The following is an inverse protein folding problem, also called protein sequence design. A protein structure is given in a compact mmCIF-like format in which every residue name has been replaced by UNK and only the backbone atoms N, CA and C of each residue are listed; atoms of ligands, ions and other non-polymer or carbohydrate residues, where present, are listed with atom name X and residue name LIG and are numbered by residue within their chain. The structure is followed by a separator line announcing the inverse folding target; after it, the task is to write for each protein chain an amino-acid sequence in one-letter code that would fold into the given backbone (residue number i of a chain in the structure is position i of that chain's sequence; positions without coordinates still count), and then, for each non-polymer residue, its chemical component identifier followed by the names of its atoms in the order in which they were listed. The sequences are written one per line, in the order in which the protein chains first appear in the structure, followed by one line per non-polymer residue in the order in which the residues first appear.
data_IF_243610411968
#
_entry.id   IF_243610411968
#
_cell.length_a   1.000
_cell.length_b   1.000
_cell.length_c   1.000
_cell.angle_alpha   90.00
_cell.angle_beta   90.00
_cell.angle_gamma   90.00
#
_symmetry.space_group_name_H-M   'P 1'
#
loop_
_entity.id
_entity.type
_entity.pdbx_description
1 polymer ?
#
# COMPACT_ATOMS: atom_id res chain seq x y z
N UNK A 1 -13.73 -25.24 14.90
CA UNK A 1 -12.24 -25.81 15.64
C UNK A 1 -11.72 -26.99 14.89
N UNK A 2 -10.83 -27.61 14.45
CA UNK A 2 -10.00 -28.92 13.64
C UNK A 2 -9.13 -29.31 15.33
N UNK A 3 -9.53 -30.66 15.16
CA UNK A 3 -8.61 -31.36 16.23
C UNK A 3 -8.67 -32.91 15.37
N UNK A 4 -6.97 -33.78 15.83
CA UNK A 4 -6.91 -35.37 15.44
C UNK A 4 -6.81 -35.35 16.05
N UNK A 5 -7.29 -36.88 16.00
CA UNK A 5 -6.70 -38.19 17.18
C UNK A 5 -6.07 -39.31 16.34
N UNK A 6 -5.37 -39.92 17.17
CA UNK A 6 -4.99 -41.52 16.70
C UNK A 6 -5.85 -42.57 17.12
N UNK A 7 -6.02 -42.99 16.89
CA UNK A 7 -6.70 -44.70 17.65
C UNK A 7 -5.25 -45.46 17.29
N UNK A 8 -4.76 -46.47 17.95
CA UNK A 8 -4.19 -47.67 17.88
C UNK A 8 -4.99 -48.47 17.35
N UNK A 9 -4.13 -49.98 17.01
CA UNK A 9 -4.83 -51.24 16.77
C UNK A 9 -6.03 -51.93 18.10
N UNK A 10 -5.20 -51.89 18.97
CA UNK A 10 -5.67 -51.68 20.32
C UNK A 10 -6.80 -51.05 20.80
N UNK A 11 -7.07 -49.83 20.26
CA UNK A 11 -8.22 -49.15 20.35
C UNK A 11 -7.92 -48.28 21.66
N UNK A 12 -6.70 -47.94 22.14
CA UNK A 12 -6.20 -46.24 22.42
C UNK A 12 -6.36 -45.28 21.74
N UNK A 13 -7.25 -43.94 22.48
CA UNK A 13 -7.48 -43.32 21.30
C UNK A 13 -5.95 -42.12 22.27
N UNK A 14 -5.12 -41.73 21.18
CA UNK A 14 -4.28 -41.09 21.47
C UNK A 14 -5.05 -39.78 22.15
N UNK A 15 -3.95 -38.78 22.41
CA UNK A 15 -4.08 -37.17 23.20
C UNK A 15 -4.41 -36.53 21.81
N UNK A 16 -5.56 -35.63 22.30
CA UNK A 16 -6.35 -34.64 21.31
C UNK A 16 -4.95 -34.33 20.89
N UNK A 17 -4.49 -33.86 19.25
CA UNK A 17 -3.72 -32.91 18.52
C UNK A 17 -3.82 -31.27 19.42
N UNK A 18 -2.83 -30.39 19.14
CA UNK A 18 -2.60 -29.19 19.55
C UNK A 18 -4.36 -28.40 18.54
N UNK A 19 -5.28 -27.14 18.96
CA UNK A 19 -5.94 -26.68 18.06
C UNK A 19 -5.26 -25.56 16.92
N UNK A 20 -5.61 -25.80 16.23
CA UNK A 20 -4.82 -24.96 15.03
C UNK A 20 -6.43 -23.37 15.30
N UNK A 21 -5.81 -22.40 15.21
CA UNK A 21 -6.33 -20.98 15.34
C UNK A 21 -6.25 -20.46 13.85
N UNK A 22 -7.10 -20.06 13.28
CA UNK A 22 -6.87 -18.98 11.93
C UNK A 22 -7.84 -17.70 12.34
N UNK A 23 -7.34 -17.06 11.36
CA UNK A 23 -8.12 -15.61 11.13
C UNK A 23 -8.33 -15.84 9.55
N UNK A 24 -9.75 -15.29 9.66
CA UNK A 24 -9.78 -15.40 7.89
C UNK A 24 -10.21 -13.81 8.54
N UNK A 25 -9.63 -13.13 6.93
CA UNK A 25 -9.72 -11.98 6.56
C UNK A 25 -9.74 -11.59 4.90
N UNK A 26 -10.99 -11.07 4.93
CA UNK A 26 -11.19 -10.92 3.39
C UNK A 26 -11.28 -8.87 2.89
N UNK A 27 -11.13 -8.74 3.78
CA UNK A 27 -11.76 -6.92 3.56
C UNK A 27 -10.40 -6.57 3.15
N UNK A 28 -10.71 -5.99 1.49
CA UNK A 28 -9.71 -4.93 1.09
C UNK A 28 -9.83 -3.38 2.21
N UNK A 29 -8.50 -2.71 1.97
CA UNK A 29 -8.36 -1.44 2.52
C UNK A 29 -9.35 -0.41 0.75
N UNK A 30 -9.89 0.53 1.54
CA UNK A 30 -10.73 1.04 0.76
C UNK A 30 -9.94 2.08 -0.58
N UNK A 31 -10.77 2.56 -1.42
CA UNK A 31 -9.74 3.86 -2.43
C UNK A 31 -9.33 4.83 -2.12
N UNK A 32 -7.88 5.25 -2.57
CA UNK A 32 -7.43 6.69 -1.73
C UNK A 32 -8.45 7.50 -2.45
N UNK A 33 -8.81 8.42 -1.69
CA UNK A 33 -10.22 9.55 -2.32
C UNK A 33 -9.26 10.97 -2.77
N UNK A 34 -8.51 10.93 -2.15
CA UNK A 34 -7.57 12.44 -2.66
C UNK A 34 -6.52 12.47 -3.83
N UNK A 35 -6.18 13.73 -4.74
CA UNK A 35 -5.40 13.49 -5.44
C UNK A 35 -3.74 13.35 -5.06
N UNK A 36 -2.99 12.81 -5.39
CA UNK A 36 -1.62 12.58 -5.29
C UNK A 36 -0.80 14.29 -5.62
N UNK A 37 0.17 14.26 -4.73
CA UNK A 37 0.47 15.99 -4.81
C UNK A 37 1.90 15.87 -5.14
N UNK A 38 2.57 16.85 -5.56
CA UNK A 38 4.20 17.21 -4.90
C UNK A 38 4.21 17.50 -3.85
N UNK A 39 5.30 16.90 -3.45
CA UNK A 39 5.50 18.06 -1.86
C UNK A 39 6.27 19.16 -2.26
N UNK A 40 6.35 20.28 -1.99
CA UNK A 40 6.55 21.36 -2.36
C UNK A 40 8.08 21.72 -2.65
N UNK A 41 9.09 21.18 -2.13
CA UNK A 41 10.22 20.98 -2.34
C UNK A 41 10.43 20.23 -3.88
N UNK A 42 9.65 19.15 -4.33
CA UNK A 42 9.56 19.09 -5.74
C UNK A 42 8.89 19.56 -6.62
N UNK A 43 7.75 20.43 -6.46
CA UNK A 43 6.90 21.09 -7.05
C UNK A 43 8.30 22.55 -7.47
N UNK A 44 8.22 22.64 -9.08
CA UNK A 44 9.90 23.33 -9.14
C UNK A 44 9.35 24.14 -10.36
N UNK A 45 9.57 25.05 -10.78
CA UNK A 45 9.62 25.95 -11.81
C UNK A 45 8.76 27.20 -11.19
N UNK A 46 8.12 28.08 -11.57
CA UNK A 46 7.81 29.31 -11.13
C UNK A 46 6.77 29.20 -10.01
N UNK A 47 6.46 28.13 -9.79
CA UNK A 47 5.43 27.92 -8.37
C UNK A 47 5.80 26.71 -7.41
N UNK A 48 5.54 26.74 -6.94
CA UNK A 48 5.84 25.39 -5.59
C UNK A 48 4.28 24.51 -5.41
N UNK A 49 3.03 24.91 -6.88
CA UNK A 49 1.46 24.27 -6.21
C UNK A 49 1.56 24.26 -7.58
N UNK A 50 2.18 24.35 -8.85
CA UNK A 50 1.40 24.04 -10.20
C UNK A 50 1.45 22.75 -10.51
N UNK A 51 2.08 21.86 -9.76
CA UNK A 51 2.47 20.10 -10.25
C UNK A 51 3.24 19.75 -11.34
N UNK A 52 4.09 21.22 -11.13
CA UNK A 52 5.14 20.91 -12.41
C UNK A 52 6.37 20.74 -11.88
N UNK A 53 7.45 19.66 -12.00
CA UNK A 53 8.30 19.43 -11.50
C UNK A 53 9.63 19.18 -12.65
N UNK A 54 10.83 20.01 -12.48
CA UNK A 54 12.10 19.44 -13.02
C UNK A 54 12.88 18.59 -12.31
N UNK A 55 12.75 18.39 -10.64
CA UNK A 55 13.42 17.34 -9.67
C UNK A 55 13.42 16.24 -10.65
N UNK A 56 14.74 15.80 -10.68
CA UNK A 56 15.28 14.18 -10.93
C UNK A 56 14.81 13.23 -9.97
N UNK A 57 14.39 13.50 -8.84
CA UNK A 57 13.81 12.43 -7.64
C UNK A 57 12.67 13.54 -7.30
N UNK A 58 11.72 13.52 -7.59
CA UNK A 58 10.72 13.89 -6.98
C UNK A 58 9.81 13.58 -5.80
N UNK A 59 9.27 13.69 -4.82
CA UNK A 59 8.73 13.45 -3.77
C UNK A 59 7.43 13.74 -3.87
N UNK A 60 6.12 12.71 -3.91
CA UNK A 60 4.91 12.92 -3.60
C UNK A 60 3.85 12.60 -2.43
N UNK A 61 3.15 13.44 -2.17
CA UNK A 61 2.26 12.73 -0.80
C UNK A 61 1.46 12.47 -1.55
N UNK A 62 1.10 11.05 -0.87
CA UNK A 62 0.15 10.26 -1.08
C UNK A 62 -1.12 10.14 0.31
N UNK A 63 -2.57 10.76 -0.04
CA UNK A 63 -2.99 10.42 1.34
C UNK A 63 -3.84 9.43 1.36
N UNK A 64 -4.20 9.20 2.70
CA UNK A 64 -4.74 7.90 3.19
C UNK A 64 -6.16 7.73 3.36
N UNK A 65 -6.31 9.40 3.07
CA UNK A 65 -8.13 9.35 3.44
C UNK A 65 -8.74 8.05 2.58
N UNK A 66 -10.11 7.76 2.88
CA UNK A 66 -10.95 6.58 2.34
C UNK A 66 -10.12 5.23 2.21
N UNK A 67 -9.14 5.42 2.56
CA UNK A 67 -8.75 3.83 2.59
C UNK A 67 -8.65 3.00 3.98
N UNK A 68 -8.97 3.50 5.15
CA UNK A 68 -9.06 3.03 6.31
C UNK A 68 -7.71 2.14 6.76
N UNK A 69 -6.34 2.35 6.10
CA UNK A 69 -5.32 1.58 5.83
C UNK A 69 -4.72 1.85 7.86
N UNK A 70 -4.09 1.00 7.89
CA UNK A 70 -3.14 0.73 9.59
C UNK A 70 -1.95 0.60 8.94
N UNK A 71 -1.40 0.64 10.66
CA UNK A 71 0.05 0.39 10.51
C UNK A 71 0.18 -1.00 9.75
N UNK A 72 1.17 -1.39 9.02
CA UNK A 72 1.41 -2.73 8.63
C UNK A 72 1.04 -2.96 7.46
N UNK A 73 -0.16 -2.22 7.16
CA UNK A 73 -0.22 -2.03 5.30
C UNK A 73 0.78 -1.87 4.38
N UNK A 74 0.53 -1.99 3.26
CA UNK A 74 1.48 -1.75 1.98
C UNK A 74 0.59 -0.99 0.94
N UNK A 75 1.59 0.49 0.83
CA UNK A 75 1.12 1.56 0.06
C UNK A 75 2.18 1.31 -1.64
N UNK A 76 0.95 1.27 -2.21
CA UNK A 76 1.73 1.61 -3.52
C UNK A 76 1.28 2.03 -4.83
N UNK A 77 2.58 2.89 -5.41
CA UNK A 77 2.05 3.84 -6.30
C UNK A 77 2.21 3.11 -7.98
N UNK A 78 1.49 3.82 -8.56
CA UNK A 78 0.75 3.28 -9.90
C UNK A 78 1.25 4.42 -10.94
N UNK A 79 1.65 4.30 -11.72
CA UNK A 79 1.68 4.98 -13.01
C UNK A 79 1.25 4.49 -14.69
N UNK A 80 -0.15 5.22 -14.78
CA UNK A 80 -1.07 5.05 -15.66
C UNK A 80 -1.89 3.64 -15.44
N UNK A 81 -1.94 3.67 -14.48
CA UNK A 81 -2.64 2.34 -14.01
C UNK A 81 -1.67 1.01 -13.54
N UNK A 82 -0.99 1.19 -14.09
CA UNK A 82 0.33 -0.07 -14.21
C UNK A 82 1.23 0.21 -12.78
N UNK A 83 2.03 -0.91 -12.29
CA UNK A 83 3.08 -1.01 -11.24
C UNK A 83 4.39 0.05 -12.01
N UNK A 84 4.76 0.64 -11.27
CA UNK A 84 6.46 0.59 -12.47
C UNK A 84 7.46 -0.40 -12.24
N UNK A 85 8.30 -0.44 -13.24
CA UNK A 85 9.34 -1.03 -13.66
C UNK A 85 9.90 -1.79 -12.73
N UNK A 86 10.68 -0.82 -11.60
CA UNK A 86 10.64 -1.19 -9.89
C UNK A 86 9.56 -0.76 -9.09
N UNK A 87 9.05 -1.58 -8.23
CA UNK A 87 7.78 -1.37 -7.78
C UNK A 87 7.78 -0.38 -6.94
N UNK A 88 7.27 0.84 -6.59
CA UNK A 88 7.33 1.97 -5.88
C UNK A 88 6.53 1.53 -4.28
N UNK A 89 6.84 0.50 -3.37
CA UNK A 89 6.02 0.47 -2.89
C UNK A 89 6.67 0.63 -1.32
N UNK A 90 5.87 0.80 0.12
CA UNK A 90 6.39 1.49 1.27
C UNK A 90 5.14 0.87 2.25
N UNK A 91 5.78 -0.12 3.39
CA UNK A 91 5.17 -0.57 4.11
C UNK A 91 4.14 0.98 5.14
N UNK A 92 3.30 0.70 5.49
CA UNK A 92 2.34 1.77 6.46
C UNK A 92 3.19 2.11 8.07
N UNK A 93 3.57 3.02 8.32
CA UNK A 93 4.39 3.10 9.73
C UNK A 93 2.37 3.70 10.67
N UNK A 94 2.87 3.88 12.11
CA UNK A 94 1.78 4.37 12.89
C UNK A 94 1.96 6.07 12.79
N UNK A 95 3.11 6.60 12.41
CA UNK A 95 3.37 8.11 12.10
C UNK A 95 2.20 8.40 11.14
N UNK A 96 2.25 7.77 9.89
CA UNK A 96 1.97 8.72 8.63
C UNK A 96 0.58 7.98 8.61
N UNK A 97 -0.23 7.19 9.47
CA UNK A 97 -1.82 6.67 10.21
C UNK A 97 -2.45 7.91 10.42
N UNK A 98 -1.19 8.57 11.69
CA UNK A 98 -1.39 9.74 12.20
C UNK A 98 -1.66 11.12 11.47
N UNK A 99 -0.74 11.13 10.63
CA UNK A 99 -0.41 12.76 9.60
C UNK A 99 -1.50 12.12 8.69
N UNK A 100 -2.01 11.36 8.33
CA UNK A 100 -3.52 11.19 7.46
C UNK A 100 -2.72 10.99 5.86
N UNK A 101 -1.12 10.27 5.83
CA UNK A 101 -0.30 10.72 4.61
C UNK A 101 0.94 10.30 4.11
N UNK A 102 1.30 9.51 3.12
CA UNK A 102 2.75 9.25 2.85
C UNK A 102 3.41 9.73 1.98
N UNK A 103 4.71 10.27 1.86
CA UNK A 103 5.04 10.97 1.42
C UNK A 103 6.89 9.83 0.87
N UNK A 104 6.67 10.05 -0.44
CA UNK A 104 7.45 8.39 -1.23
C UNK A 104 8.48 9.61 -2.45
N UNK A 105 9.68 9.27 -2.41
CA UNK A 105 10.20 9.76 -3.12
C UNK A 105 10.87 8.84 -4.42
N UNK A 106 10.90 9.08 -5.50
CA UNK A 106 10.46 8.42 -7.07
C UNK A 106 12.69 8.58 -7.43
N UNK A 107 12.64 7.54 -7.92
CA UNK A 107 14.52 6.93 -8.50
C UNK A 107 14.24 7.58 -9.33
N UNK A 108 15.00 8.17 -10.06
CA UNK A 108 15.38 9.27 -11.41
C UNK A 108 15.15 8.40 -12.30
N UNK A 109 14.64 9.26 -13.52
CA UNK A 109 14.00 8.19 -14.91
C UNK A 109 12.97 7.70 -14.55
N UNK A 110 12.13 7.10 -13.44
CA UNK A 110 11.19 5.95 -13.31
C UNK A 110 9.80 7.01 -14.16
N UNK A 111 9.78 8.18 -14.33
CA UNK A 111 8.37 8.38 -14.77
C UNK A 111 8.98 8.23 -16.09
N UNK A 112 9.74 8.10 -16.57
CA UNK A 112 9.70 8.12 -17.96
C UNK A 112 10.07 9.22 -18.58
N UNK A 113 10.47 9.47 -20.10
CA UNK A 113 10.12 10.59 -20.58
C UNK A 113 8.91 11.54 -20.37
N UNK A 114 9.31 13.24 -21.14
CA UNK A 114 8.80 14.30 -20.25
C UNK A 114 7.20 14.12 -21.25
N UNK A 115 6.59 15.01 -19.97
CA UNK A 115 5.39 14.63 -20.71
C UNK A 115 4.20 14.65 -19.48
N UNK A 116 2.86 14.78 -19.67
CA UNK A 116 1.73 14.58 -18.11
C UNK A 116 2.24 13.25 -17.70
N UNK A 117 2.00 13.00 -16.84
CA UNK A 117 1.70 11.44 -16.03
C UNK A 117 0.28 11.31 -15.25
N UNK A 118 -0.46 10.48 -15.24
CA UNK A 118 -1.27 9.95 -14.28
C UNK A 118 -0.99 8.99 -13.43
N UNK A 119 -1.02 9.67 -12.17
CA UNK A 119 -0.12 8.73 -10.93
C UNK A 119 -2.03 8.30 -10.13
N UNK A 120 -1.73 6.92 -9.66
CA UNK A 120 -2.85 6.48 -9.00
C UNK A 120 -1.76 5.57 -7.38
N UNK A 121 -2.57 5.27 -6.65
CA UNK A 121 -1.90 4.65 -5.59
C UNK A 121 -3.04 3.42 -5.00
N UNK A 122 -2.80 2.80 -4.46
CA UNK A 122 -3.53 1.48 -3.74
C UNK A 122 -3.12 1.11 -2.57
N UNK A 123 -3.42 0.61 -1.50
CA UNK A 123 -3.35 -0.20 -0.32
C UNK A 123 -3.16 -1.65 -0.15
N UNK A 124 -2.78 -2.43 0.41
CA UNK A 124 -2.94 -4.04 0.38
C UNK A 124 -2.79 -4.05 1.63
N UNK A 125 -3.87 -5.01 2.77
CA UNK A 125 -3.80 -5.05 4.11
C UNK A 125 -2.45 -6.06 4.35
N UNK A 126 -2.20 -6.30 5.82
CA UNK A 126 -1.72 -7.42 6.21
C UNK A 126 -1.73 -8.87 5.97
N UNK A 127 -2.99 -9.20 5.67
CA UNK A 127 -3.22 -10.04 5.39
C UNK A 127 -3.18 -10.48 3.50
N UNK A 128 -2.90 -9.35 2.67
CA UNK A 128 -2.60 -9.51 1.56
C UNK A 128 -4.35 -8.83 0.44
N UNK A 129 -5.17 -8.57 0.96
CA UNK A 129 -6.67 -8.02 0.17
C UNK A 129 -5.78 -6.37 -0.11
N UNK A 130 -6.11 -6.81 -1.28
CA UNK A 130 -5.69 -5.43 -2.27
C UNK A 130 -7.13 -4.17 -2.64
N UNK A 131 -6.99 -3.29 -1.88
CA UNK A 131 -7.34 -2.36 -2.79
C UNK A 131 -7.81 -1.59 -3.73
N UNK A 132 -9.38 -1.09 -4.22
CA UNK A 132 -8.88 -0.16 -5.58
C UNK A 132 -7.79 0.75 -5.81
N UNK A 133 -7.19 0.90 -7.02
CA UNK A 133 -6.82 2.01 -6.90
C UNK A 133 -7.32 3.84 -7.02
N UNK A 134 -6.75 4.57 -6.69
CA UNK A 134 -7.31 6.25 -6.79
C UNK A 134 -6.26 6.86 -6.26
N UNK A 135 -6.92 7.84 -6.23
CA UNK A 135 -6.25 9.26 -5.87
C UNK A 135 -5.31 10.13 -7.22
N UNK A 136 -6.29 10.10 -8.26
CA UNK A 136 -6.23 11.15 -9.44
C UNK A 136 -7.38 12.56 -9.02
#
# INVERSE_FOLDING_TARGET
MISGRVIDIAGNIGTSGGALTLTLDTTAPGTPSNPILLVAASDSGSSNTDNRTNVSNPSLRISLAGTNAVAGDSLELLLDGSAFSTPVRSTLTGADIINGYRDVTLTSGSLGADGSKVLTSRVTDIAGNVGNAGGT
#
